data_IF_466079654770
#
_entry.id   IF_466079654770
#
_cell.length_a   1.000
_cell.length_b   1.000
_cell.length_c   1.000
_cell.angle_alpha   90.00
_cell.angle_beta   90.00
_cell.angle_gamma   90.00
#
_symmetry.space_group_name_H-M   'P 1'
#
loop_
_entity.id
_entity.type
_entity.pdbx_description
1 polymer ?
#
# COMPACT_ATOMS: atom_id res chain seq x y z
N UNK A 1 22.08 -6.97 8.57
CA UNK A 1 21.29 -5.92 9.49
C UNK A 1 19.91 -6.03 8.82
N UNK A 2 19.15 -6.65 9.31
CA UNK A 2 18.38 -7.71 8.73
C UNK A 2 16.86 -7.22 9.16
N UNK A 3 16.50 -5.25 9.72
CA UNK A 3 15.00 -4.79 9.70
C UNK A 3 14.36 -5.75 11.04
N UNK A 4 14.99 -6.48 11.68
CA UNK A 4 14.17 -7.27 12.68
C UNK A 4 14.94 -6.22 14.47
N UNK A 5 13.61 -6.43 14.66
CA UNK A 5 14.15 -5.65 16.50
C UNK A 5 13.78 -7.09 17.65
N UNK A 6 14.10 -6.75 18.94
CA UNK A 6 14.26 -7.81 19.66
C UNK A 6 12.73 -7.27 20.43
N UNK A 7 12.02 -8.56 20.79
CA UNK A 7 10.55 -8.30 21.33
C UNK A 7 10.59 -9.56 22.10
N UNK A 8 10.57 -9.15 23.39
CA UNK A 8 9.98 -10.40 24.62
C UNK A 8 10.66 -11.70 24.10
N UNK A 9 12.16 -11.55 24.01
CA UNK A 9 13.28 -12.70 23.95
C UNK A 9 12.90 -12.88 22.22
N UNK A 10 12.24 -12.76 21.77
CA UNK A 10 12.09 -13.27 19.92
C UNK A 10 12.54 -11.78 19.62
N UNK A 11 12.75 -12.07 18.12
CA UNK A 11 13.12 -11.00 16.78
C UNK A 11 12.01 -11.14 15.96
N UNK A 12 11.20 -10.04 15.93
CA UNK A 12 9.86 -9.10 14.86
C UNK A 12 10.16 -7.95 14.12
N UNK A 13 9.82 -8.23 12.97
CA UNK A 13 10.21 -6.94 11.73
C UNK A 13 9.95 -5.96 12.19
N UNK A 14 10.59 -4.89 11.86
CA UNK A 14 10.17 -3.43 12.75
C UNK A 14 8.99 -3.16 11.92
N UNK A 15 8.41 -3.60 10.67
CA UNK A 15 7.16 -3.18 10.28
C UNK A 15 6.09 -3.58 11.56
N UNK A 16 6.26 -4.73 12.38
CA UNK A 16 4.86 -5.21 13.36
C UNK A 16 4.99 -4.32 14.64
N UNK A 17 6.07 -3.12 14.62
CA UNK A 17 6.40 -2.51 15.71
C UNK A 17 5.56 -1.01 15.22
N UNK A 18 5.13 -1.02 13.84
CA UNK A 18 4.29 0.31 13.51
C UNK A 18 2.99 -0.32 13.48
N UNK A 19 2.94 -1.71 13.43
CA UNK A 19 1.40 -2.03 13.36
C UNK A 19 1.12 -2.11 14.45
N UNK A 20 1.80 -1.84 15.86
CA UNK A 20 0.72 -2.12 16.90
C UNK A 20 0.83 0.12 17.30
N UNK A 21 0.82 0.58 16.64
CA UNK A 21 0.78 2.29 16.56
C UNK A 21 -0.74 2.23 16.14
N UNK A 22 -1.07 3.59 16.40
CA UNK A 22 -2.46 4.13 15.84
C UNK A 22 -2.09 4.85 14.77
N UNK A 23 -2.92 4.67 13.55
CA UNK A 23 -2.59 5.52 12.02
C UNK A 23 -2.44 6.78 12.37
N UNK A 24 -2.23 7.43 13.30
CA UNK A 24 -2.54 9.40 13.55
C UNK A 24 -1.37 9.48 14.73
N UNK A 25 -0.29 8.21 15.04
CA UNK A 25 0.51 8.50 16.33
C UNK A 25 1.57 9.50 15.56
N UNK A 26 1.94 9.87 16.44
CA UNK A 26 3.65 10.63 16.09
C UNK A 26 4.72 9.80 16.75
N UNK A 27 5.54 9.47 15.92
CA UNK A 27 7.06 8.63 16.30
C UNK A 27 8.07 9.43 16.00
N UNK A 28 9.28 9.42 17.11
CA UNK A 28 10.48 9.68 16.97
C UNK A 28 11.18 8.28 15.95
N UNK A 29 11.96 8.98 14.90
CA UNK A 29 12.66 8.09 14.46
C UNK A 29 14.61 8.43 14.72
N UNK A 30 14.83 7.56 15.12
CA UNK A 30 16.38 7.92 14.77
C UNK A 30 16.88 7.74 12.77
N UNK A 31 17.74 8.38 12.34
CA UNK A 31 18.12 8.12 11.05
C UNK A 31 19.38 8.63 10.70
N UNK A 32 20.48 8.13 10.12
CA UNK A 32 21.81 8.64 9.99
C UNK A 32 21.40 9.33 8.98
N UNK A 33 21.89 10.78 8.46
CA UNK A 33 21.83 11.22 7.38
C UNK A 33 23.35 12.13 7.27
N UNK A 34 23.99 11.92 6.07
CA UNK A 34 25.33 12.59 5.87
C UNK A 34 26.21 12.10 7.24
N UNK A 35 26.52 11.15 7.54
CA UNK A 35 27.15 10.02 8.37
C UNK A 35 27.20 10.58 10.24
N UNK A 36 26.01 11.74 10.28
CA UNK A 36 25.36 12.17 11.19
C UNK A 36 24.01 11.31 11.89
N UNK A 37 23.74 11.35 13.22
CA UNK A 37 22.75 11.02 13.85
C UNK A 37 21.42 12.05 13.78
N UNK A 38 20.31 11.96 13.47
CA UNK A 38 19.32 12.85 13.48
C UNK A 38 18.25 12.22 14.01
N UNK A 39 17.18 12.77 14.85
CA UNK A 39 16.45 12.75 15.27
C UNK A 39 14.78 12.85 14.14
N UNK A 40 14.04 12.67 13.83
CA UNK A 40 12.78 13.10 13.28
C UNK A 40 11.77 12.27 14.16
N UNK A 41 10.56 13.57 13.86
CA UNK A 41 9.30 12.78 14.39
C UNK A 41 8.29 12.74 12.90
N UNK A 42 7.84 12.04 12.93
CA UNK A 42 6.86 10.98 11.59
C UNK A 42 5.97 10.96 12.43
N UNK A 43 4.72 11.49 11.35
CA UNK A 43 3.34 11.26 11.79
C UNK A 43 3.02 9.74 10.79
N UNK A 44 2.37 8.83 11.46
CA UNK A 44 2.40 7.61 10.83
C UNK A 44 0.81 7.58 10.45
N UNK A 45 0.53 6.88 9.18
CA UNK A 45 -0.70 7.17 8.31
C UNK A 45 -0.74 5.62 7.76
N UNK A 46 -2.25 5.28 7.57
CA UNK A 46 -2.28 4.43 6.77
C UNK A 46 -1.78 4.71 4.84
N UNK A 47 -1.18 3.26 4.45
CA UNK A 47 -0.69 3.31 3.08
C UNK A 47 -1.70 3.24 2.33
N UNK A 48 -1.93 4.65 1.19
CA UNK A 48 -2.40 4.59 0.39
C UNK A 48 -1.86 4.36 -0.83
N UNK A 49 -2.28 2.80 -1.54
CA UNK A 49 -1.72 2.36 -2.69
C UNK A 49 -2.33 3.20 -3.86
N UNK A 50 -1.48 2.76 -4.53
CA UNK A 50 -1.88 4.14 -6.40
C UNK A 50 -3.21 2.75 -6.46
N UNK A 51 -2.41 2.12 -7.25
CA UNK A 51 -3.77 1.19 -7.42
C UNK A 51 -4.54 0.49 -6.00
N UNK A 52 -5.53 0.98 -5.38
CA UNK A 52 -6.40 0.64 -4.58
C UNK A 52 -6.11 -0.75 -4.48
N UNK A 53 -6.36 -1.63 -3.34
CA UNK A 53 -6.22 -2.96 -3.06
C UNK A 53 -7.27 -3.31 -1.80
N UNK A 54 -8.69 -3.25 -2.13
CA UNK A 54 -9.76 -3.31 -1.66
C UNK A 54 -11.03 -4.05 -1.29
N UNK A 55 -10.92 -4.91 -0.80
CA UNK A 55 -11.87 -5.68 -0.59
C UNK A 55 -12.87 -5.09 0.59
N UNK A 56 -12.45 -4.38 1.18
CA UNK A 56 -13.11 -3.49 2.28
C UNK A 56 -13.39 -2.93 3.16
N UNK A 57 -12.91 -1.59 2.37
CA UNK A 57 -13.00 -0.54 2.72
C UNK A 57 -14.75 0.13 2.47
N UNK A 58 -15.05 1.17 3.19
CA UNK A 58 -16.59 2.08 3.55
C UNK A 58 -16.46 2.83 2.16
N UNK A 59 -15.41 3.15 2.01
CA UNK A 59 -15.20 4.24 0.43
C UNK A 59 -15.33 3.57 -0.38
N UNK A 60 -15.05 2.25 -0.77
CA UNK A 60 -15.45 1.80 -1.95
C UNK A 60 -16.36 0.37 -2.14
N UNK A 61 -17.05 0.50 -1.27
CA UNK A 61 -18.03 -0.77 -1.67
C UNK A 61 -19.34 0.64 -2.15
N UNK A 62 -18.84 1.27 -3.05
CA UNK A 62 -19.50 1.94 -3.53
C UNK A 62 -19.76 1.60 -4.84
N UNK A 63 -20.56 2.13 -5.92
CA UNK A 63 -20.40 1.75 -7.33
C UNK A 63 -18.99 2.55 -8.01
N UNK A 64 -18.29 1.65 -8.95
CA UNK A 64 -17.17 2.40 -9.72
C UNK A 64 -17.20 3.77 -10.32
N UNK A 65 -16.66 4.86 -10.20
CA UNK A 65 -16.49 5.79 -10.83
C UNK A 65 -15.83 5.95 -12.36
N UNK A 66 -16.99 6.03 -13.33
CA UNK A 66 -16.30 6.37 -14.77
C UNK A 66 -17.34 7.27 -15.51
N UNK A 67 -16.44 7.70 -16.12
CA UNK A 67 -17.16 8.64 -17.36
C UNK A 67 -17.46 7.79 -19.12
N UNK A 68 -18.18 8.37 -19.76
CA UNK A 68 -18.41 8.08 -20.73
C UNK A 68 -18.16 9.14 -21.72
N UNK A 69 -17.41 9.07 -22.95
CA UNK A 69 -17.13 10.05 -23.86
C UNK A 69 -16.76 9.71 -24.82
N UNK A 70 -17.46 9.59 -26.21
CA UNK A 70 -18.09 9.13 -27.60
C UNK A 70 -18.06 8.23 -27.62
N UNK A 71 -18.78 7.04 -27.15
CA UNK A 71 -18.75 5.47 -26.49
C UNK A 71 -17.26 4.64 -26.00
N UNK A 72 -16.35 5.91 -25.59
CA UNK A 72 -15.40 5.83 -25.02
C UNK A 72 -15.60 5.39 -23.71
N UNK A 73 -15.63 4.35 -22.47
CA UNK A 73 -15.64 3.84 -21.61
C UNK A 73 -14.04 4.56 -20.45
N UNK A 74 -14.19 5.21 -19.26
CA UNK A 74 -12.89 5.62 -18.78
C UNK A 74 -13.14 5.34 -17.37
N UNK A 75 -12.54 4.40 -16.64
CA UNK A 75 -12.43 4.11 -14.97
C UNK A 75 -11.42 3.92 -14.23
N UNK A 76 -11.49 4.06 -13.36
CA UNK A 76 -10.32 4.00 -12.44
C UNK A 76 -9.90 2.66 -12.40
N UNK A 77 -8.03 2.99 -12.35
CA UNK A 77 -7.52 1.46 -12.03
C UNK A 77 -7.69 1.29 -11.08
N UNK A 78 -8.41 -0.05 -10.53
CA UNK A 78 -8.24 -0.71 -8.94
C UNK A 78 -8.20 -2.30 -9.46
N UNK A 79 -7.86 -2.70 -7.79
CA UNK A 79 -7.17 -4.65 -8.12
C UNK A 79 -8.08 -5.35 -8.49
N UNK A 80 -9.55 -5.04 -8.02
CA UNK A 80 -10.87 -5.64 -8.09
C UNK A 80 -10.53 -6.01 -9.98
N UNK A 81 -10.70 -4.60 -11.04
CA UNK A 81 -10.67 -4.72 -11.79
C UNK A 81 -10.01 -5.93 -12.60
N UNK A 82 -8.20 -5.50 -11.76
CA UNK A 82 -7.91 -6.42 -12.30
C UNK A 82 -7.41 -8.05 -11.97
N UNK A 83 -8.13 -8.33 -10.83
CA UNK A 83 -8.69 -9.55 -10.93
C UNK A 83 -9.76 -9.99 -11.95
N UNK A 84 -10.80 -9.27 -12.37
CA UNK A 84 -11.96 -9.85 -13.62
C UNK A 84 -11.24 -10.44 -14.84
N UNK A 85 -9.36 -9.92 -14.73
CA UNK A 85 -8.72 -10.61 -16.27
C UNK A 85 -8.23 -12.38 -16.18
N UNK A 86 -8.38 -12.94 -14.60
CA UNK A 86 -8.50 -14.05 -14.40
C UNK A 86 -8.73 -14.84 -13.36
N UNK A 87 -9.41 -15.55 -12.85
CA UNK A 87 -9.53 -15.75 -11.67
C UNK A 87 -8.06 -16.12 -10.45
N UNK A 88 -7.73 -17.13 -11.47
CA UNK A 88 -6.32 -17.65 -10.61
C UNK A 88 -4.86 -16.82 -11.16
N UNK A 89 -4.68 -16.19 -12.08
CA UNK A 89 -3.40 -15.68 -13.06
C UNK A 89 -3.46 -14.39 -13.13
N UNK A 90 -4.20 -13.44 -13.01
CA UNK A 90 -4.35 -12.11 -13.43
C UNK A 90 -2.96 -11.67 -13.37
N UNK A 91 -1.95 -11.56 -12.47
CA UNK A 91 -0.59 -11.43 -12.56
C UNK A 91 0.13 -11.38 -14.19
N UNK A 92 -0.20 -12.86 -14.48
CA UNK A 92 0.26 -12.84 -15.75
C UNK A 92 -0.40 -12.09 -17.25
N UNK A 93 -1.74 -12.42 -16.90
CA UNK A 93 -2.93 -12.41 -18.01
C UNK A 93 -3.60 -10.98 -18.19
N UNK A 94 -3.39 -10.08 -17.17
CA UNK A 94 -3.87 -8.75 -17.27
C UNK A 94 -2.99 -8.17 -17.64
N UNK A 95 -2.86 -6.90 -18.81
CA UNK A 95 -1.74 -6.26 -18.86
C UNK A 95 -0.65 -5.97 -18.17
N UNK A 96 1.26 -6.55 -18.84
CA UNK A 96 1.82 -6.29 -17.69
C UNK A 96 2.17 -4.87 -17.27
N UNK A 97 1.87 -3.43 -17.87
CA UNK A 97 1.93 -1.98 -17.94
C UNK A 97 1.33 -1.58 -16.61
N UNK A 98 -0.25 -2.53 -16.56
CA UNK A 98 -1.11 -1.98 -15.49
C UNK A 98 -1.10 -2.75 -14.47
N UNK A 99 -0.20 -3.88 -14.48
CA UNK A 99 0.19 -4.74 -13.23
C UNK A 99 1.62 -4.30 -12.56
N UNK A 100 2.30 -3.62 -13.51
CA UNK A 100 3.41 -2.74 -12.72
C UNK A 100 2.99 -1.75 -11.80
N UNK A 101 2.32 -0.94 -12.15
CA UNK A 101 1.49 0.30 -11.52
C UNK A 101 0.95 -0.14 -9.80
N UNK A 102 0.77 -1.90 -10.12
CA UNK A 102 0.29 -2.30 -8.60
C UNK A 102 1.45 -2.55 -7.37
N UNK A 103 2.67 -3.28 -7.82
CA UNK A 103 3.51 -3.68 -7.12
C UNK A 103 4.73 -2.35 -7.37
N UNK A 104 4.72 -0.98 -7.58
CA UNK A 104 5.42 0.06 -7.54
C UNK A 104 4.86 1.23 -6.52
#
# INVERSE_FOLDING_TARGET
>A
NDGTMKFRGERLRFAHFLQMKDPTDVISVEVIRDGKPLYTKVELSVNQSLVPNHLFSRKYCEKPNYVLFGGCLFTHLTLPLLLEWSPNDWVNMAPRHLTQLVFN
#
